data_IF_509135851120
#
_entry.id   IF_509135851120
#
_cell.length_a   1.000
_cell.length_b   1.000
_cell.length_c   1.000
_cell.angle_alpha   90.00
_cell.angle_beta   90.00
_cell.angle_gamma   90.00
#
_symmetry.space_group_name_H-M   'P 1'
#
loop_
_entity.id
_entity.type
_entity.pdbx_description
1 polymer ?
#
# COMPACT_ATOMS: atom_id res chain seq x y z
N UNK A 1 7.15 7.19 3.28
CA UNK A 1 7.01 6.21 4.54
C UNK A 1 7.98 5.15 4.80
N UNK A 2 8.07 4.42 6.05
CA UNK A 2 9.47 3.26 6.08
C UNK A 2 8.63 1.77 6.72
N UNK A 3 9.38 1.27 6.90
CA UNK A 3 8.85 -0.27 7.09
C UNK A 3 8.83 -0.09 8.87
N UNK A 4 7.65 -0.38 9.12
CA UNK A 4 7.64 0.20 10.75
C UNK A 4 8.16 -1.34 11.12
N UNK A 5 9.39 -0.72 12.26
CA UNK A 5 9.96 -2.12 13.04
C UNK A 5 9.22 -2.27 14.35
N UNK A 6 8.99 -4.15 14.13
CA UNK A 6 8.37 -4.39 15.86
C UNK A 6 8.41 -3.95 16.93
N UNK A 7 9.73 -3.76 17.29
CA UNK A 7 10.00 -2.84 18.31
C UNK A 7 9.85 -1.71 19.01
N UNK A 8 9.37 -0.83 17.75
CA UNK A 8 8.09 0.16 18.09
C UNK A 8 6.98 0.23 18.04
N UNK A 9 6.09 -0.84 17.22
CA UNK A 9 5.04 -1.30 17.87
C UNK A 9 4.50 -1.97 19.34
N UNK A 10 5.78 -2.79 19.94
CA UNK A 10 6.34 -2.97 21.50
C UNK A 10 6.10 -2.00 22.29
N UNK A 11 6.39 -0.49 21.65
CA UNK A 11 6.87 0.79 22.63
C UNK A 11 5.78 1.26 22.69
N UNK A 12 5.05 1.51 21.88
CA UNK A 12 3.68 2.11 21.22
C UNK A 12 2.17 2.21 21.27
N UNK A 13 2.34 1.00 21.11
CA UNK A 13 0.81 0.02 20.86
C UNK A 13 0.38 -0.11 22.10
N UNK A 14 0.92 0.04 23.58
CA UNK A 14 0.27 -0.30 24.68
C UNK A 14 -1.08 0.90 25.01
N UNK A 15 -1.85 0.53 25.26
CA UNK A 15 -3.03 1.41 25.78
C UNK A 15 -3.54 2.47 25.01
N UNK A 16 -3.43 2.08 23.74
CA UNK A 16 -3.76 2.82 22.39
C UNK A 16 -4.24 2.13 20.96
N UNK A 17 -4.91 2.90 20.07
CA UNK A 17 -4.76 1.80 18.44
C UNK A 17 -3.24 2.75 17.63
N UNK A 18 -2.71 1.63 17.28
CA UNK A 18 -1.76 1.84 16.63
C UNK A 18 -1.91 1.06 15.29
N UNK A 19 -1.87 1.69 14.23
CA UNK A 19 -1.47 1.17 12.69
C UNK A 19 -0.64 2.01 12.35
N UNK A 20 -0.50 0.83 11.15
CA UNK A 20 0.99 0.88 10.12
C UNK A 20 -0.09 1.55 9.04
N UNK A 21 0.00 2.70 8.32
CA UNK A 21 -0.29 2.86 6.98
C UNK A 21 0.65 2.80 5.69
N UNK A 22 0.38 2.40 4.22
CA UNK A 22 1.48 2.70 3.34
C UNK A 22 0.36 3.06 1.96
N UNK A 23 1.33 3.82 1.49
CA UNK A 23 0.40 4.84 0.14
C UNK A 23 1.43 5.62 -0.10
N UNK A 24 1.75 5.53 -1.76
CA UNK A 24 2.47 6.64 -2.52
C UNK A 24 1.69 7.54 -2.42
N UNK A 25 2.52 8.99 -2.42
CA UNK A 25 1.64 10.17 -3.14
C UNK A 25 0.72 10.47 -4.44
N UNK A 26 0.93 9.47 -5.30
CA UNK A 26 0.14 9.06 -6.30
C UNK A 26 -1.20 8.55 -5.99
N UNK A 27 -1.58 7.94 -4.42
CA UNK A 27 -2.77 7.45 -3.97
C UNK A 27 -3.29 8.00 -3.01
N UNK A 28 -2.78 9.35 -2.91
CA UNK A 28 -3.40 10.14 -1.76
C UNK A 28 -2.88 9.98 -0.60
N UNK A 29 -2.00 9.99 -0.05
CA UNK A 29 -1.57 9.68 1.32
C UNK A 29 -1.54 8.37 1.75
N UNK A 30 -2.61 7.30 1.20
CA UNK A 30 -2.94 6.45 2.09
C UNK A 30 -3.66 5.23 1.08
N UNK A 31 -3.07 4.35 0.78
CA UNK A 31 -3.47 3.33 0.19
C UNK A 31 -3.97 1.86 0.66
N UNK A 32 -3.48 1.71 1.40
CA UNK A 32 -3.42 0.81 2.57
C UNK A 32 -3.30 0.81 3.95
N UNK A 33 -4.06 0.17 4.99
CA UNK A 33 -4.07 0.60 6.27
C UNK A 33 -4.12 -0.78 7.14
N UNK A 34 -3.06 -1.27 8.17
CA UNK A 34 -3.01 -2.75 8.82
C UNK A 34 -4.10 -2.30 10.29
N UNK A 35 -4.87 -3.69 10.07
CA UNK A 35 -5.85 -3.39 11.63
C UNK A 35 -4.84 -3.00 13.04
N UNK A 36 -5.26 -3.18 14.12
CA UNK A 36 -4.25 -2.66 14.87
C UNK A 36 -3.26 -3.45 15.49
N UNK A 37 -2.33 -2.81 15.67
CA UNK A 37 -1.29 -3.40 15.70
C UNK A 37 -1.22 -3.97 17.41
N UNK A 38 -0.64 -4.61 17.88
CA UNK A 38 -0.50 -5.13 19.71
C UNK A 38 0.97 -5.58 19.56
N UNK A 39 1.91 -5.47 20.92
CA UNK A 39 3.09 -5.83 20.81
C UNK A 39 3.26 -7.42 20.42
N UNK A 40 4.52 -7.93 19.81
CA UNK A 40 4.55 -8.95 19.23
C UNK A 40 4.08 -9.26 17.47
N UNK A 41 3.17 -8.13 17.03
CA UNK A 41 2.44 -7.79 15.71
C UNK A 41 4.20 -7.94 14.61
N UNK A 42 3.75 -9.24 13.82
CA UNK A 42 4.70 -8.37 12.50
C UNK A 42 4.18 -7.29 12.04
N UNK A 43 4.74 -5.90 12.05
CA UNK A 43 4.14 -5.07 11.29
C UNK A 43 4.03 -5.35 9.62
N UNK A 44 2.05 -5.25 8.73
CA UNK A 44 2.30 -5.10 7.74
C UNK A 44 1.53 -3.94 6.99
N UNK A 45 1.51 -3.54 5.92
CA UNK A 45 0.99 -2.37 5.24
C UNK A 45 -0.48 -2.47 5.31
N UNK A 46 -1.36 -3.88 5.65
CA UNK A 46 -2.38 -4.17 5.75
C UNK A 46 -3.36 -4.56 4.67
N UNK A 47 -4.91 -3.82 4.60
CA UNK A 47 -5.54 -4.13 3.26
C UNK A 47 -6.14 -2.78 3.25
N UNK A 48 -6.36 -2.80 1.65
CA UNK A 48 -6.53 -1.42 0.77
C UNK A 48 -7.60 -0.76 1.31
N UNK A 49 -7.47 1.07 1.80
CA UNK A 49 -8.72 1.71 1.96
C UNK A 49 -9.74 1.41 1.75
N UNK A 50 -11.01 1.75 2.05
CA UNK A 50 -12.25 1.79 1.58
C UNK A 50 -12.47 2.37 -0.23
N UNK A 51 -12.75 1.42 -1.18
CA UNK A 51 -12.95 1.59 -2.65
C UNK A 51 -11.71 1.64 -3.55
N UNK A 52 -10.54 1.44 -2.76
CA UNK A 52 -9.29 0.88 -3.44
C UNK A 52 -9.03 -0.79 -3.36
N UNK A 53 -8.43 -1.32 -4.49
CA UNK A 53 -7.79 -2.03 -4.47
C UNK A 53 -6.12 -2.47 -4.89
N UNK A 54 -5.71 -3.59 -3.80
CA UNK A 54 -4.28 -3.99 -3.68
C UNK A 54 -3.86 -4.78 -5.15
N UNK A 55 -3.17 -4.99 -5.74
CA UNK A 55 -3.04 -6.21 -6.44
C UNK A 55 -1.78 -6.72 -6.40
N UNK A 56 -0.98 -7.65 -6.11
CA UNK A 56 0.42 -7.87 -6.34
C UNK A 56 0.58 -8.57 -7.41
N UNK A 57 1.72 -8.17 -8.92
CA UNK A 57 1.40 -8.48 -10.00
C UNK A 57 2.86 -9.40 -10.34
N UNK A 58 2.80 -10.05 -11.22
CA UNK A 58 4.30 -10.52 -11.79
C UNK A 58 4.68 -9.79 -13.16
N UNK A 59 5.59 -9.62 -13.74
CA UNK A 59 6.55 -9.19 -15.12
C UNK A 59 4.85 -8.98 -16.47
N UNK A 60 3.81 -9.58 -15.76
CA UNK A 60 2.98 -10.20 -17.25
C UNK A 60 1.68 -9.59 -16.95
N UNK A 61 1.41 -8.66 -16.01
CA UNK A 61 0.32 -8.30 -15.17
C UNK A 61 -0.24 -9.63 -14.53
N UNK A 62 -0.18 -10.74 -14.12
CA UNK A 62 -0.68 -11.58 -13.63
C UNK A 62 -0.92 -11.22 -12.05
N UNK A 63 -1.75 -11.67 -11.34
CA UNK A 63 -1.93 -11.50 -9.42
C UNK A 63 -0.70 -13.04 -9.29
N UNK A 64 0.12 -12.77 -8.27
CA UNK A 64 0.63 -13.84 -7.72
C UNK A 64 0.43 -14.62 -7.21
N UNK A 65 0.91 -15.82 -6.35
CA UNK A 65 0.13 -16.59 -5.84
C UNK A 65 0.50 -16.19 -4.16
N UNK A 66 0.03 -16.38 -2.90
CA UNK A 66 0.26 -15.63 -1.89
C UNK A 66 1.75 -16.25 -1.03
N UNK A 67 2.36 -15.49 -0.90
CA UNK A 67 3.73 -15.47 -0.31
C UNK A 67 4.53 -15.70 -1.42
N UNK A 68 4.54 -15.11 -2.66
CA UNK A 68 5.09 -15.21 -3.73
C UNK A 68 5.69 -13.62 -4.13
N UNK A 69 6.94 -13.05 -4.09
CA UNK A 69 6.73 -11.79 -4.39
C UNK A 69 6.74 -11.27 -5.72
N UNK A 70 6.29 -10.06 -5.64
CA UNK A 70 5.82 -9.58 -6.78
C UNK A 70 5.67 -8.09 -6.88
N UNK A 71 5.45 -6.92 -7.95
CA UNK A 71 5.34 -5.47 -7.35
C UNK A 71 3.37 -5.35 -6.95
N UNK A 72 3.57 -4.25 -7.06
CA UNK A 72 2.51 -3.87 -5.75
C UNK A 72 1.92 -3.00 -6.17
N UNK A 73 0.68 -3.04 -7.05
CA UNK A 73 -0.50 -2.01 -8.34
C UNK A 73 -1.24 -2.08 -6.99
N UNK A 74 -1.76 -0.58 -6.99
CA UNK A 74 -2.95 0.15 -6.12
C UNK A 74 -4.03 1.22 -7.47
N UNK A 75 -5.29 -0.04 -7.38
CA UNK A 75 -6.44 0.65 -8.21
C UNK A 75 -7.60 1.28 -7.01
N UNK A 76 -8.32 2.76 -7.70
CA UNK A 76 -9.14 3.24 -6.78
C UNK A 76 -9.68 4.89 -6.86
N UNK A 77 -10.10 4.93 -6.25
CA UNK A 77 -10.83 6.45 -6.29
C UNK A 77 -9.59 7.31 -5.67
N UNK A 78 -8.72 6.86 -4.60
CA UNK A 78 -7.29 7.67 -4.48
C UNK A 78 -6.31 8.17 -5.45
N UNK A 79 -6.79 7.69 -6.54
CA UNK A 79 -5.39 7.83 -7.66
C UNK A 79 -5.46 9.23 -7.47
N UNK A 80 -3.82 9.71 -8.33
CA UNK A 80 -3.93 11.19 -8.42
C UNK A 80 -4.54 11.00 -9.90
N UNK A 81 -4.19 12.01 -10.67
CA UNK A 81 -4.59 12.40 -11.83
C UNK A 81 -3.59 12.42 -13.21
N UNK A 82 -1.99 11.64 -11.90
CA UNK A 82 -0.97 11.74 -13.03
C UNK A 82 0.02 12.68 -12.71
N UNK A 83 1.00 13.00 -13.25
CA UNK A 83 2.05 13.75 -12.85
C UNK A 83 1.94 15.36 -14.15
N UNK A 84 1.70 16.66 -12.70
CA UNK A 84 1.33 17.54 -13.95
C UNK A 84 2.82 17.92 -14.90
N UNK A 85 2.30 17.75 -16.28
CA UNK A 85 3.33 18.09 -17.49
C UNK A 85 3.85 17.10 -18.37
N UNK A 86 3.64 15.82 -17.51
CA UNK A 86 4.65 14.94 -17.88
C UNK A 86 3.42 13.57 -17.75
N UNK A 87 2.85 13.57 -19.30
CA UNK A 87 2.11 12.65 -19.53
C UNK A 87 2.46 11.65 -19.85
N UNK A 88 3.92 11.51 -20.91
CA UNK A 88 4.51 9.92 -20.97
C UNK A 88 4.88 9.39 -19.84
N UNK A 89 5.32 10.10 -18.67
CA UNK A 89 5.47 9.49 -17.35
C UNK A 89 4.11 8.77 -16.84
N UNK A 90 3.36 9.89 -16.29
CA UNK A 90 1.84 9.47 -15.99
C UNK A 90 1.28 8.08 -17.11
N UNK A 91 1.40 7.94 -18.32
CA UNK A 91 1.18 6.68 -18.58
C UNK A 91 1.92 5.44 -18.66
N UNK A 92 3.61 5.92 -18.15
CA UNK A 92 4.10 4.48 -18.08
C UNK A 92 4.02 4.18 -16.25
N UNK A 93 3.23 5.26 -15.32
CA UNK A 93 3.18 5.03 -13.89
C UNK A 93 1.43 4.60 -13.80
N UNK A 94 0.44 5.26 -14.47
CA UNK A 94 -1.21 4.83 -14.12
C UNK A 94 -1.40 3.86 -15.41
N UNK A 95 -1.45 2.49 -15.57
CA UNK A 95 -1.38 1.90 -16.53
C UNK A 95 -3.01 1.64 -16.20
N UNK A 96 -3.35 0.97 -17.68
CA UNK A 96 -5.06 0.36 -17.38
C UNK A 96 -4.89 -1.07 -16.89
N UNK A 97 -6.67 -0.92 -15.82
CA UNK A 97 -6.31 -2.41 -14.82
C UNK A 97 -6.81 -3.31 -15.72
N UNK A 98 -6.50 -4.56 -16.42
CA UNK A 98 -7.31 -5.64 -16.78
C UNK A 98 -8.06 -6.22 -16.22
#
# INVERSE_FOLDING_TARGET
>A
GEACPPALVAAWAPGRRFVNAYGPAETTVCGAVSASLSSGSRPAIGTAVDGNRLRVLDERLAPVEPGVAGELYIAGPSLARGYLNRPALTAERFVADP
#
